data_IF_334918060710
#
_entry.id   IF_334918060710
#
_cell.length_a   1.000
_cell.length_b   1.000
_cell.length_c   1.000
_cell.angle_alpha   90.00
_cell.angle_beta   90.00
_cell.angle_gamma   90.00
#
_symmetry.space_group_name_H-M   'P 1'
#
loop_
_entity.id
_entity.type
_entity.pdbx_description
1 polymer ?
#
# COMPACT_ATOMS: atom_id res chain seq x y z
N UNK A 1 -25.24 -18.43 -3.00
CA UNK A 1 -23.23 -18.19 -2.42
C UNK A 1 -23.27 -19.34 -1.65
N UNK A 2 -22.10 -20.63 -1.57
CA UNK A 2 -21.31 -21.57 -1.70
C UNK A 2 -20.81 -21.49 0.21
N UNK A 3 -21.61 -21.73 1.62
CA UNK A 3 -20.15 -21.71 2.63
C UNK A 3 -18.81 -22.07 2.46
N UNK A 4 -18.51 -22.59 1.42
CA UNK A 4 -17.30 -22.86 1.17
C UNK A 4 -16.43 -21.72 0.83
N UNK A 5 -16.78 -20.76 0.20
CA UNK A 5 -16.42 -19.50 -0.36
C UNK A 5 -15.90 -18.49 0.77
N UNK A 6 -16.93 -18.59 1.94
CA UNK A 6 -16.65 -17.31 2.82
C UNK A 6 -15.80 -18.07 3.88
N UNK A 7 -15.49 -19.35 3.86
CA UNK A 7 -14.39 -20.19 4.74
C UNK A 7 -12.79 -19.58 4.22
N UNK A 8 -13.26 -19.61 3.12
CA UNK A 8 -11.85 -19.52 2.00
C UNK A 8 -11.29 -17.77 2.27
N UNK A 9 -12.49 -17.26 2.14
CA UNK A 9 -12.23 -15.71 2.41
C UNK A 9 -11.74 -15.58 4.33
N UNK A 10 -12.16 -15.89 4.61
CA UNK A 10 -12.02 -15.81 6.36
C UNK A 10 -10.78 -16.36 6.95
N UNK A 11 -10.31 -17.06 6.26
CA UNK A 11 -9.09 -17.82 6.59
C UNK A 11 -7.63 -16.45 5.69
N UNK A 12 -7.93 -15.58 5.26
CA UNK A 12 -7.05 -14.81 4.64
C UNK A 12 -7.42 -13.30 5.77
N UNK A 13 -8.62 -13.57 6.77
CA UNK A 13 -8.83 -12.48 7.56
C UNK A 13 -8.50 -13.19 8.96
N UNK A 14 -7.56 -14.12 9.12
CA UNK A 14 -7.44 -14.70 10.48
C UNK A 14 -6.28 -14.01 10.73
N UNK A 15 -5.61 -13.29 11.72
CA UNK A 15 -4.62 -12.55 11.76
C UNK A 15 -3.18 -13.76 12.38
N UNK A 16 -2.35 -14.42 11.56
CA UNK A 16 -1.35 -14.95 12.11
C UNK A 16 -0.93 -14.18 13.27
N UNK A 17 -1.68 -14.82 14.80
CA UNK A 17 -0.70 -14.74 15.96
C UNK A 17 0.23 -15.66 16.00
N UNK A 18 1.29 -14.86 14.90
CA UNK A 18 2.57 -15.39 15.63
C UNK A 18 2.54 -14.39 16.82
N UNK A 19 2.53 -14.50 18.04
CA UNK A 19 3.08 -14.10 19.18
C UNK A 19 4.79 -14.11 19.05
N UNK A 20 4.94 -13.09 18.38
CA UNK A 20 6.48 -12.36 18.82
C UNK A 20 6.10 -11.61 19.65
N UNK A 21 6.56 -11.73 20.89
CA UNK A 21 6.73 -11.15 22.36
C UNK A 21 6.80 -9.90 21.55
N UNK A 22 5.61 -8.71 22.33
CA UNK A 22 5.58 -7.34 22.43
C UNK A 22 6.80 -6.69 23.12
N UNK A 23 7.86 -7.03 23.05
CA UNK A 23 9.06 -6.33 23.83
C UNK A 23 10.32 -5.74 22.37
N UNK A 24 10.24 -4.37 23.30
CA UNK A 24 10.70 -3.48 22.68
C UNK A 24 11.14 -3.08 20.84
N UNK A 25 10.75 -1.85 21.10
CA UNK A 25 11.38 -1.31 19.40
C UNK A 25 12.39 -1.57 19.80
N UNK A 26 12.95 -2.89 19.24
CA UNK A 26 14.35 -2.93 19.15
C UNK A 26 15.76 -2.21 18.26
N UNK A 27 15.70 -1.72 18.68
CA UNK A 27 16.96 -0.86 17.88
C UNK A 27 17.22 -0.68 16.95
N UNK A 28 16.73 -0.03 15.68
CA UNK A 28 16.93 -0.39 14.35
C UNK A 28 18.34 -0.47 14.56
N UNK A 29 19.22 -1.26 13.27
CA UNK A 29 20.70 -0.49 13.06
C UNK A 29 20.50 0.48 12.33
N UNK A 30 21.91 0.65 12.33
CA UNK A 30 22.33 2.32 11.84
C UNK A 30 22.91 1.55 10.64
N UNK A 31 22.93 2.30 9.51
CA UNK A 31 23.35 2.12 8.44
C UNK A 31 24.71 1.11 8.22
N UNK A 32 25.27 1.66 9.15
CA UNK A 32 26.94 0.77 9.33
C UNK A 32 27.21 -0.44 10.02
N UNK A 33 25.85 -0.77 10.48
CA UNK A 33 25.55 -1.64 11.51
C UNK A 33 24.69 -2.96 10.49
N UNK A 34 24.30 -2.77 8.83
CA UNK A 34 23.45 -3.48 8.19
C UNK A 34 24.84 -4.27 7.65
N UNK A 35 24.68 -5.43 7.60
CA UNK A 35 25.35 -6.55 6.71
C UNK A 35 25.83 -6.21 5.24
N UNK A 36 26.63 -6.73 4.61
CA UNK A 36 27.14 -6.53 3.19
C UNK A 36 26.68 -7.69 2.86
N UNK A 37 25.77 -7.53 1.15
CA UNK A 37 25.41 -8.43 0.38
C UNK A 37 26.59 -8.16 -1.08
N UNK A 38 27.67 -9.16 -1.25
CA UNK A 38 28.52 -9.04 -1.67
C UNK A 38 29.00 -7.72 -1.52
N UNK A 39 29.50 -7.07 -3.07
CA UNK A 39 29.85 -5.40 -3.10
C UNK A 39 28.53 -4.17 -2.45
N UNK A 40 27.48 -4.75 -2.27
CA UNK A 40 26.19 -3.93 -1.56
C UNK A 40 26.48 -3.74 -0.18
N UNK A 41 27.15 -2.38 0.16
CA UNK A 41 26.56 -2.23 1.78
C UNK A 41 25.47 -2.04 2.32
N UNK A 42 25.44 -1.88 3.38
CA UNK A 42 23.52 -1.52 3.91
C UNK A 42 22.23 -2.13 3.34
N UNK A 43 22.85 -3.20 3.29
CA UNK A 43 21.61 -4.65 3.20
C UNK A 43 20.84 -4.76 4.33
N UNK A 44 19.65 -4.06 4.48
CA UNK A 44 18.70 -4.47 5.32
C UNK A 44 17.70 -5.64 5.70
N UNK A 45 18.49 -6.72 4.26
CA UNK A 45 18.12 -7.94 4.87
C UNK A 45 18.04 -8.86 5.91
N UNK A 46 17.47 -9.73 6.18
CA UNK A 46 17.24 -10.33 7.64
C UNK A 46 16.91 -9.23 9.27
N UNK A 47 16.61 -7.90 8.87
CA UNK A 47 16.24 -7.17 10.31
C UNK A 47 15.61 -7.63 11.07
N UNK A 48 14.59 -8.15 9.81
CA UNK A 48 13.09 -8.78 10.60
C UNK A 48 12.45 -10.26 10.17
N UNK A 49 14.13 -11.05 10.21
CA UNK A 49 13.82 -12.54 9.85
C UNK A 49 14.96 -13.30 8.44
N UNK A 50 15.06 -13.83 8.23
CA UNK A 50 15.38 -14.88 6.85
C UNK A 50 13.98 -14.95 6.17
N UNK A 51 13.30 -15.11 6.25
CA UNK A 51 12.17 -15.77 5.82
C UNK A 51 10.75 -14.16 5.84
N UNK A 52 11.56 -12.91 6.14
CA UNK A 52 10.65 -11.66 5.95
C UNK A 52 10.16 -11.16 4.81
N UNK A 53 8.81 -11.14 4.56
CA UNK A 53 8.37 -10.45 2.45
C UNK A 53 8.56 -8.84 3.01
N UNK A 54 8.07 -8.62 4.26
CA UNK A 54 7.60 -6.77 4.43
C UNK A 54 8.55 -6.30 4.67
N UNK A 55 9.48 -6.06 5.03
CA UNK A 55 10.72 -4.91 5.36
C UNK A 55 10.10 -4.35 6.14
N UNK A 56 10.50 -2.99 5.70
CA UNK A 56 9.80 -1.79 6.56
C UNK A 56 8.48 -1.44 6.82
N UNK A 57 7.21 -2.50 6.06
CA UNK A 57 5.93 -2.01 6.67
C UNK A 57 6.23 -3.23 8.01
N UNK A 58 6.71 -3.59 8.17
CA UNK A 58 7.07 -4.00 9.62
C UNK A 58 7.15 -2.98 10.95
N UNK A 59 7.17 -2.15 10.34
CA UNK A 59 7.50 -0.63 11.35
C UNK A 59 5.81 -0.33 11.51
N UNK A 60 5.00 -0.31 10.56
CA UNK A 60 3.82 -0.11 10.80
C UNK A 60 3.06 -0.83 12.16
N UNK A 61 3.46 -1.26 13.42
CA UNK A 61 2.40 -1.43 14.34
C UNK A 61 1.47 -0.89 14.68
N UNK A 62 0.12 -1.57 15.52
CA UNK A 62 -0.80 -1.25 16.31
C UNK A 62 -0.61 0.21 17.11
N UNK A 63 0.85 0.38 17.91
CA UNK A 63 0.75 1.11 18.59
C UNK A 63 1.19 2.63 17.56
N UNK A 64 1.95 2.27 16.49
CA UNK A 64 2.33 3.25 15.66
C UNK A 64 1.32 4.08 14.94
N UNK A 65 -0.06 2.99 14.74
CA UNK A 65 -0.98 3.37 13.94
C UNK A 65 -2.06 4.06 14.74
N UNK A 66 -1.85 3.80 15.75
CA UNK A 66 -3.11 4.30 16.93
C UNK A 66 -2.41 5.91 17.24
N UNK A 67 -0.96 5.80 17.59
CA UNK A 67 -0.39 7.58 17.93
C UNK A 67 -0.31 8.25 16.76
N UNK A 68 -0.60 7.54 15.42
CA UNK A 68 -0.58 8.79 14.61
C UNK A 68 -2.36 9.03 14.20
N UNK A 69 -2.84 7.85 14.55
CA UNK A 69 -4.38 8.59 14.80
C UNK A 69 -4.72 9.50 15.61
N UNK A 70 -4.46 9.48 16.60
CA UNK A 70 -4.33 9.98 18.27
C UNK A 70 -3.78 11.92 18.13
N UNK A 71 -2.67 11.82 17.31
CA UNK A 71 -1.65 12.73 17.06
C UNK A 71 -2.76 13.80 15.76
N UNK A 72 -2.42 13.11 14.61
CA UNK A 72 -2.64 14.00 13.51
C UNK A 72 -4.48 13.95 13.28
N UNK A 73 -5.51 13.40 13.62
CA UNK A 73 -6.75 12.96 13.42
C UNK A 73 -7.48 14.11 14.67
N UNK A 74 -7.76 15.36 14.55
CA UNK A 74 -8.22 16.40 15.29
C UNK A 74 -9.50 15.98 14.75
N UNK A 75 -10.27 16.97 15.62
CA UNK A 75 -11.68 17.19 15.32
C UNK A 75 -11.49 18.44 14.66
N UNK A 76 -12.54 18.77 13.87
CA UNK A 76 -12.88 19.73 12.60
C UNK A 76 -13.88 20.81 14.16
N UNK A 77 -13.35 21.42 15.20
CA UNK A 77 -14.16 22.77 15.66
C UNK A 77 -13.56 23.54 15.59
N UNK A 78 -12.33 23.97 14.92
CA UNK A 78 -11.78 25.65 14.31
C UNK A 78 -11.16 25.38 13.76
N UNK A 79 -11.55 25.54 12.24
CA UNK A 79 -11.13 26.10 11.36
C UNK A 79 -12.17 26.27 9.97
N UNK A 80 -12.66 27.61 10.11
CA UNK A 80 -13.54 28.44 9.56
C UNK A 80 -12.69 29.18 8.61
N UNK A 81 -11.33 29.18 8.27
CA UNK A 81 -10.61 30.19 7.77
C UNK A 81 -9.18 29.66 6.69
N UNK A 82 -9.59 28.90 5.87
CA UNK A 82 -9.11 28.17 5.08
C UNK A 82 -9.50 28.38 3.56
N UNK A 83 -8.70 29.28 2.93
CA UNK A 83 -8.80 29.78 1.40
C UNK A 83 -9.11 28.16 0.72
N UNK A 84 -10.07 28.35 -0.25
CA UNK A 84 -9.87 27.17 -1.32
C UNK A 84 -9.05 26.94 -2.17
N UNK A 85 -7.99 25.57 -1.75
CA UNK A 85 -7.33 25.11 -2.22
C UNK A 85 -7.74 24.40 -3.86
N UNK A 86 -7.42 25.00 -5.03
CA UNK A 86 -8.24 24.58 -6.19
C UNK A 86 -7.15 23.52 -6.44
N UNK A 87 -8.34 22.38 -6.57
CA UNK A 87 -8.20 21.10 -7.29
C UNK A 87 -7.88 20.09 -6.27
N UNK A 88 -8.34 20.01 -4.79
CA UNK A 88 -8.45 18.58 -3.95
C UNK A 88 -9.49 19.13 -3.55
N UNK A 89 -10.30 17.40 -4.19
CA UNK A 89 -11.67 17.29 -3.49
C UNK A 89 -11.42 16.51 -2.31
N UNK A 90 -11.85 17.78 -1.08
CA UNK A 90 -11.85 17.75 0.28
C UNK A 90 -13.25 16.99 0.83
N UNK A 91 -12.82 15.82 1.34
CA UNK A 91 -14.35 15.24 1.97
C UNK A 91 -14.38 15.13 3.30
N UNK A 92 -15.38 15.57 4.08
CA UNK A 92 -15.33 15.77 5.37
C UNK A 92 -15.44 13.97 5.98
N UNK A 93 -14.77 13.89 6.42
CA UNK A 93 -14.27 12.11 7.34
C UNK A 93 -14.70 12.30 8.69
N UNK A 94 -15.72 11.35 9.25
CA UNK A 94 -15.66 11.12 10.54
C UNK A 94 -15.30 9.38 10.88
N UNK A 95 -14.10 9.89 11.69
CA UNK A 95 -13.77 8.10 12.26
C UNK A 95 -13.23 8.92 13.85
N UNK A 96 -13.97 7.25 14.23
CA UNK A 96 -13.72 7.46 15.95
C UNK A 96 -14.87 8.25 16.77
N UNK A 97 -16.11 8.99 16.20
CA UNK A 97 -16.58 10.12 16.12
C UNK A 97 -16.14 11.59 16.57
N UNK A 98 -14.89 11.57 15.53
CA UNK A 98 -13.86 12.79 15.21
C UNK A 98 -14.27 13.50 14.10
N UNK A 99 -14.45 14.30 13.70
CA UNK A 99 -14.88 15.58 12.36
C UNK A 99 -13.37 15.36 11.82
N UNK A 100 -12.90 15.22 10.84
CA UNK A 100 -11.74 15.40 9.99
C UNK A 100 -11.41 15.89 8.58
N UNK A 101 -10.78 16.80 8.00
CA UNK A 101 -10.90 16.86 6.36
C UNK A 101 -9.74 15.59 5.86
N UNK A 102 -9.83 14.96 5.00
CA UNK A 102 -9.18 13.91 4.28
C UNK A 102 -9.19 14.45 2.30
N UNK A 103 -8.04 14.44 2.41
CA UNK A 103 -7.57 14.57 0.75
C UNK A 103 -6.90 13.69 0.02
N UNK A 104 -7.55 13.37 -0.68
CA UNK A 104 -7.48 12.38 -1.79
C UNK A 104 -5.83 12.70 -2.44
N UNK A 105 -4.61 11.61 -2.25
CA UNK A 105 -3.43 11.64 -2.97
C UNK A 105 -3.41 10.94 -3.94
N UNK A 106 -4.54 10.30 -4.50
CA UNK A 106 -4.67 9.27 -5.89
C UNK A 106 -4.68 10.55 -7.25
N UNK A 107 -4.12 10.31 -7.91
CA UNK A 107 -4.40 11.02 -9.50
C UNK A 107 -5.77 10.17 -9.94
N UNK A 108 -6.64 11.04 -10.74
CA UNK A 108 -7.68 10.34 -11.53
C UNK A 108 -6.96 9.11 -12.46
N UNK A 109 -7.91 7.94 -12.34
CA UNK A 109 -7.10 6.92 -13.16
C UNK A 109 -6.72 6.96 -14.59
N UNK A 110 -7.17 8.13 -15.23
CA UNK A 110 -6.77 7.99 -16.46
C UNK A 110 -5.36 8.97 -16.91
N UNK A 111 -5.01 9.23 -15.33
CA UNK A 111 -3.84 10.20 -15.47
C UNK A 111 -2.42 9.25 -14.98
N UNK A 112 -1.48 9.76 -15.12
CA UNK A 112 -1.24 9.80 -17.30
C UNK A 112 -1.35 9.65 -18.07
N UNK A 113 -1.91 10.39 -18.94
CA UNK A 113 -2.49 9.77 -20.01
C UNK A 113 -1.20 8.74 -21.11
N UNK A 114 -0.07 9.80 -20.57
CA UNK A 114 0.94 8.91 -20.98
C UNK A 114 2.19 8.32 -20.28
N UNK A 115 1.17 6.88 -19.67
CA UNK A 115 2.57 6.16 -18.49
C UNK A 115 3.90 6.32 -19.23
N UNK A 116 4.78 6.23 -18.25
CA UNK A 116 6.20 6.26 -18.33
C UNK A 116 6.38 4.93 -18.53
N UNK A 117 7.84 4.95 -19.20
CA UNK A 117 8.47 3.67 -19.42
C UNK A 117 7.48 2.82 -20.53
N UNK A 118 6.92 3.17 -21.33
CA UNK A 118 6.38 2.70 -22.62
C UNK A 118 4.89 1.83 -22.09
N UNK A 119 4.69 2.22 -20.68
CA UNK A 119 3.48 1.14 -20.39
C UNK A 119 2.36 1.58 -20.74
N UNK A 120 1.21 0.79 -21.01
CA UNK A 120 0.19 0.82 -21.73
C UNK A 120 -0.98 1.70 -21.04
N UNK A 121 -1.23 2.91 -21.71
CA UNK A 121 -2.00 3.72 -21.47
C UNK A 121 -3.72 3.42 -20.02
N UNK A 122 -3.93 3.68 -19.01
CA UNK A 122 -5.01 3.11 -18.36
C UNK A 122 -6.66 3.14 -19.50
N UNK A 123 -7.39 1.97 -19.46
CA UNK A 123 -8.34 2.19 -20.33
C UNK A 123 -9.32 1.88 -19.58
N UNK A 124 -10.81 2.37 -19.45
CA UNK A 124 -11.90 2.17 -18.75
C UNK A 124 -13.09 1.97 -19.61
N UNK A 125 -13.91 0.98 -19.97
CA UNK A 125 -14.81 0.66 -20.61
C UNK A 125 -16.00 0.46 -19.77
N UNK A 126 -17.08 1.37 -20.78
CA UNK A 126 -18.62 1.22 -19.79
C UNK A 126 -19.40 -0.17 -21.07
N UNK A 127 -19.62 -0.92 -19.72
CA UNK A 127 -20.90 -1.90 -20.28
C UNK A 127 -22.23 -1.27 -20.15
N UNK A 128 -22.88 -2.21 -21.45
CA UNK A 128 -24.31 -1.81 -20.70
C UNK A 128 -24.84 -2.81 -21.44
N UNK A 129 -25.59 -3.61 -20.33
CA UNK A 129 -26.45 -4.79 -20.56
C UNK A 129 -27.74 -4.61 -20.24
N UNK A 130 -28.51 -4.89 -21.90
CA UNK A 130 -29.60 -4.73 -22.24
C UNK A 130 -30.95 -5.64 -21.86
N UNK A 131 -30.69 -6.56 -21.27
CA UNK A 131 -31.38 -7.93 -20.53
C UNK A 131 -32.05 -7.11 -19.11
N UNK A 132 -33.14 -7.03 -19.34
CA UNK A 132 -34.15 -6.69 -18.32
C UNK A 132 -33.80 -5.48 -16.98
N UNK A 133 -33.25 -4.51 -17.47
CA UNK A 133 -32.48 -3.39 -16.87
C UNK A 133 -31.95 -2.15 -17.31
N UNK A 134 -31.09 -1.12 -16.62
CA UNK A 134 -30.17 0.22 -17.48
C UNK A 134 -29.49 -0.07 -16.18
N UNK A 135 -28.54 -1.14 -15.91
CA UNK A 135 -27.42 -1.19 -15.25
C UNK A 135 -26.19 -0.96 -16.09
N UNK A 136 -25.43 -0.18 -15.49
CA UNK A 136 -23.74 0.48 -15.80
C UNK A 136 -22.79 -0.69 -15.37
N UNK A 137 -22.01 -1.17 -15.93
CA UNK A 137 -20.97 -2.06 -15.06
C UNK A 137 -19.69 -1.29 -16.26
N UNK A 138 -18.01 -1.41 -15.36
CA UNK A 138 -17.01 -0.70 -16.21
C UNK A 138 -16.15 -1.64 -15.92
N UNK A 139 -15.14 -2.01 -17.26
CA UNK A 139 -14.42 -2.67 -17.20
C UNK A 139 -12.90 -1.74 -17.15
N UNK A 140 -12.00 -2.13 -16.33
CA UNK A 140 -10.75 -1.11 -16.63
C UNK A 140 -9.21 -1.92 -16.51
N UNK A 141 -8.91 -2.04 -17.28
CA UNK A 141 -7.57 -2.47 -17.82
C UNK A 141 -6.33 -1.41 -17.53
N UNK A 142 -5.59 -1.38 -16.68
CA UNK A 142 -4.33 -1.05 -15.92
C UNK A 142 -2.72 -1.23 -15.93
N UNK A 143 -1.71 -0.83 -16.56
CA UNK A 143 -0.87 -1.52 -15.40
C UNK A 143 -0.31 -0.46 -14.17
N UNK A 144 -0.24 -1.58 -13.22
CA UNK A 144 -0.31 -1.39 -12.02
C UNK A 144 0.96 -0.19 -11.60
N UNK A 145 1.68 -0.13 -12.28
CA UNK A 145 2.73 0.69 -12.27
C UNK A 145 2.45 2.13 -13.42
N UNK A 146 1.08 2.32 -13.40
CA UNK A 146 0.95 3.59 -13.68
C UNK A 146 -0.61 4.65 -13.16
N UNK A 147 0.12 5.76 -12.75
CA UNK A 147 -1.15 6.54 -11.64
C UNK A 147 -0.28 6.72 -10.51
N UNK A 148 -0.89 7.11 -9.50
CA UNK A 148 -0.48 6.93 -7.94
C UNK A 148 -0.22 5.52 -7.51
N UNK A 149 0.71 4.89 -6.96
CA UNK A 149 1.36 3.66 -7.13
C UNK A 149 1.86 3.39 -5.62
N UNK A 150 2.32 2.15 -5.15
CA UNK A 150 3.15 1.67 -4.31
C UNK A 150 3.97 0.50 -4.96
N UNK A 151 5.26 0.62 -5.25
CA UNK A 151 6.13 -0.65 -5.80
C UNK A 151 6.23 -1.31 -4.75
N UNK A 152 6.15 -2.87 -5.06
CA UNK A 152 6.54 -3.90 -3.95
C UNK A 152 8.13 -4.01 -3.96
N UNK A 153 8.53 -5.01 -3.13
CA UNK A 153 9.92 -5.38 -2.93
C UNK A 153 10.24 -5.83 -4.16
N UNK A 154 9.65 -6.35 -4.82
CA UNK A 154 9.70 -7.45 -6.09
C UNK A 154 9.55 -6.43 -7.45
N UNK A 155 9.18 -5.53 -7.39
CA UNK A 155 9.90 -4.30 -8.14
C UNK A 155 10.84 -4.26 -9.08
N UNK A 156 11.89 -3.69 -8.06
CA UNK A 156 13.14 -4.17 -8.95
C UNK A 156 13.97 -5.11 -7.42
N UNK A 157 15.12 -5.56 -8.17
CA UNK A 157 16.11 -6.56 -7.38
C UNK A 157 17.68 -5.93 -7.89
N UNK A 158 18.30 -6.43 -7.15
CA UNK A 158 19.60 -6.17 -7.96
C UNK A 158 19.73 -7.21 -9.20
N UNK A 159 20.09 -6.61 -10.37
CA UNK A 159 19.82 -7.14 -10.73
C UNK A 159 20.67 -8.43 -11.67
N UNK A 160 22.04 -8.36 -11.00
CA UNK A 160 23.43 -8.57 -11.54
C UNK A 160 23.65 -10.13 -10.77
N UNK A 161 22.35 -10.54 -9.39
CA UNK A 161 22.50 -11.18 -9.23
C UNK A 161 20.82 -12.05 -8.85
N UNK A 162 20.19 -11.14 -9.59
CA UNK A 162 18.84 -12.25 -10.18
C UNK A 162 17.93 -12.47 -8.54
N UNK A 163 18.41 -11.22 -7.29
CA UNK A 163 17.85 -12.10 -6.13
C UNK A 163 16.99 -10.19 -6.13
N UNK A 164 15.79 -10.11 -5.14
CA UNK A 164 14.87 -9.31 -4.64
C UNK A 164 15.11 -9.14 -3.12
N UNK A 165 14.44 -8.36 -2.55
CA UNK A 165 14.34 -8.52 -1.25
C UNK A 165 14.72 -9.70 -0.19
N UNK A 166 15.48 -9.54 0.54
CA UNK A 166 15.65 -10.98 1.14
C UNK A 166 16.54 -12.33 0.33
N UNK A 167 17.21 -11.75 -0.52
CA UNK A 167 17.75 -12.84 -0.90
C UNK A 167 16.18 -13.95 -1.87
N UNK A 168 15.21 -13.13 -2.13
CA UNK A 168 13.81 -14.16 -2.90
C UNK A 168 14.80 -14.58 -4.37
N UNK A 169 14.37 -15.26 -4.91
CA UNK A 169 15.09 -15.23 -6.59
C UNK A 169 14.38 -15.17 -7.56
N UNK A 170 14.56 -14.76 -8.69
CA UNK A 170 13.72 -14.78 -9.74
C UNK A 170 13.35 -15.96 -9.81
N UNK A 171 11.82 -16.52 -9.73
CA UNK A 171 11.51 -17.63 -10.57
C UNK A 171 11.21 -16.85 -11.91
N UNK A 172 11.93 -17.34 -13.21
CA UNK A 172 11.54 -17.56 -14.40
C UNK A 172 10.37 -18.08 -14.25
N UNK A 173 9.51 -17.60 -14.55
CA UNK A 173 8.13 -18.66 -15.03
C UNK A 173 8.30 -18.38 -16.25
#
# INVERSE_FOLDING_TARGET
MSMRRLKSVVSHLVPHSKSSSSSEMAKLPTFDELPHFKNFPGCAWSVWGADDQLGTVNLLTEKVVQQAASEEIKSVSSLYSAKPVSALHTILTVTGGRLGRTVSLNWPINFPDKPMFNRKTPEVKMIMKRENGMPRDDEIHMNTQSGSQWDGMRHYGLIEHGVFYNKQVLFLF
#
